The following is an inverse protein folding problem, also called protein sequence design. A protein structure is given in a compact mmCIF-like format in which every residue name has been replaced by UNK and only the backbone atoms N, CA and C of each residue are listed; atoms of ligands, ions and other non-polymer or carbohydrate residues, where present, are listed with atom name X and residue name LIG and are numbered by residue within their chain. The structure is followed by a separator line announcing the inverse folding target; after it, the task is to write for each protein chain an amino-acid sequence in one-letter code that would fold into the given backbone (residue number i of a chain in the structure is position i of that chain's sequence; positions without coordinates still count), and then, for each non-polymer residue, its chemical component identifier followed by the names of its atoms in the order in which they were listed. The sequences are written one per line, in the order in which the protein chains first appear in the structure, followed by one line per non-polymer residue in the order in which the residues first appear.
data_IF_859451672393
#
_entry.id   IF_859451672393
#
_cell.length_a   1.000
_cell.length_b   1.000
_cell.length_c   1.000
_cell.angle_alpha   90.00
_cell.angle_beta   90.00
_cell.angle_gamma   90.00
#
_symmetry.space_group_name_H-M   'P 1'
#
loop_
_entity.id
_entity.type
_entity.pdbx_description
1 polymer ?
#
# COMPACT_ATOMS: atom_id res chain seq x y z
N UNK A 1 35.91 11.29 14.57
CA UNK A 1 34.70 12.01 14.07
C UNK A 1 34.00 11.81 13.02
N UNK A 2 34.71 12.68 11.56
CA UNK A 2 34.08 12.87 10.58
C UNK A 2 33.51 10.95 10.14
N UNK A 3 34.82 10.74 9.81
CA UNK A 3 34.64 9.15 9.32
C UNK A 3 34.19 8.65 10.15
N UNK A 4 33.86 8.30 11.31
CA UNK A 4 32.81 7.34 12.95
C UNK A 4 31.53 7.82 12.44
N UNK A 5 31.10 9.16 11.69
CA UNK A 5 29.83 9.50 11.57
C UNK A 5 29.49 9.18 10.42
N UNK A 6 30.41 8.58 9.17
CA UNK A 6 30.05 8.56 7.83
C UNK A 6 30.08 6.59 7.59
N UNK A 7 31.13 6.30 8.99
CA UNK A 7 30.67 4.35 8.89
C UNK A 7 29.32 4.70 9.72
N UNK A 8 28.73 5.30 10.26
CA UNK A 8 27.43 5.39 11.02
C UNK A 8 26.48 5.56 10.19
N UNK A 9 26.36 5.97 9.74
CA UNK A 9 25.55 6.69 8.37
C UNK A 9 25.61 5.45 7.48
N UNK A 10 26.53 5.05 6.67
CA UNK A 10 26.09 3.74 5.75
C UNK A 10 25.91 2.69 6.68
N UNK A 11 26.26 2.73 7.84
CA UNK A 11 25.95 1.29 8.78
C UNK A 11 24.52 1.05 8.65
N UNK A 12 23.66 2.18 8.65
CA UNK A 12 22.29 2.22 8.70
C UNK A 12 21.69 1.86 7.44
N UNK A 13 22.08 1.66 6.43
CA UNK A 13 22.38 1.21 5.18
C UNK A 13 21.34 -0.52 5.12
N UNK A 14 22.29 -1.37 5.56
CA UNK A 14 21.57 -2.32 5.84
C UNK A 14 20.89 -2.74 7.06
N UNK A 15 20.61 -1.95 8.27
CA UNK A 15 19.75 -2.07 9.16
C UNK A 15 19.25 -0.70 9.55
N UNK A 16 17.93 -0.58 9.33
CA UNK A 16 17.34 -0.05 9.03
C UNK A 16 16.86 1.22 10.32
N UNK A 17 16.65 0.10 11.44
CA UNK A 17 16.28 0.67 12.71
C UNK A 17 17.30 1.84 13.66
N UNK A 18 18.65 1.51 12.92
CA UNK A 18 19.72 2.44 13.07
C UNK A 18 20.14 4.15 12.35
N UNK A 19 18.78 4.55 11.70
CA UNK A 19 18.75 5.88 11.08
C UNK A 19 18.28 7.12 12.45
N UNK A 20 17.94 6.47 13.40
CA UNK A 20 17.74 6.87 14.74
C UNK A 20 18.99 7.55 15.36
N UNK A 21 19.81 6.64 15.56
CA UNK A 21 21.19 6.53 16.06
C UNK A 21 22.29 7.66 14.66
N UNK A 22 21.59 7.23 13.65
CA UNK A 22 22.55 8.46 12.57
C UNK A 22 22.04 9.95 13.08
N UNK A 23 20.81 10.03 13.59
CA UNK A 23 20.46 11.13 13.77
C UNK A 23 20.73 11.73 14.92
N UNK A 24 21.30 10.96 15.71
CA UNK A 24 21.78 11.25 17.35
C UNK A 24 23.28 11.50 17.03
N UNK A 25 24.12 11.13 16.03
CA UNK A 25 25.31 11.16 15.71
C UNK A 25 25.68 12.45 14.94
N UNK A 26 24.82 12.69 13.85
CA UNK A 26 24.72 14.05 13.05
C UNK A 26 24.31 15.31 13.97
N UNK A 27 23.36 14.91 15.46
CA UNK A 27 23.24 15.89 15.90
C UNK A 27 23.91 16.28 17.21
N UNK A 28 24.59 15.86 17.27
CA UNK A 28 25.57 16.06 18.41
C UNK A 28 27.11 16.58 17.47
N UNK A 29 27.12 16.13 15.96
CA UNK A 29 28.25 16.72 15.28
C UNK A 29 27.77 17.99 15.08
N UNK A 30 26.42 18.67 15.02
CA UNK A 30 26.08 19.91 14.75
C UNK A 30 26.02 20.90 16.08
N UNK A 31 25.79 20.11 17.44
CA UNK A 31 25.71 21.09 18.14
C UNK A 31 23.96 21.37 18.35
N UNK A 32 22.91 20.23 17.77
CA UNK A 32 21.70 20.39 17.25
C UNK A 32 20.77 19.79 18.68
N UNK A 33 20.31 19.85 19.36
CA UNK A 33 19.31 19.79 20.10
C UNK A 33 18.61 18.22 19.68
N UNK A 34 18.50 17.55 18.65
CA UNK A 34 17.80 16.46 17.85
C UNK A 34 17.95 16.27 16.65
N UNK A 35 17.57 15.64 15.95
CA UNK A 35 17.29 15.52 14.36
C UNK A 35 16.43 14.38 13.78
N UNK A 36 15.43 14.80 12.77
CA UNK A 36 14.51 13.89 12.43
C UNK A 36 15.31 13.76 11.09
N UNK A 37 14.05 12.89 10.73
CA UNK A 37 14.28 12.42 8.90
C UNK A 37 12.40 12.19 8.82
N UNK A 38 11.86 13.78 8.40
CA UNK A 38 11.17 14.08 7.95
C UNK A 38 9.97 13.55 6.74
N UNK A 39 8.88 13.27 6.28
CA UNK A 39 7.87 13.31 5.17
C UNK A 39 6.62 13.79 5.03
N UNK A 40 6.67 14.82 4.94
CA UNK A 40 5.04 15.78 4.78
C UNK A 40 4.61 14.99 3.27
N UNK A 41 3.37 14.70 3.18
CA UNK A 41 2.41 14.42 2.63
C UNK A 41 1.96 15.87 1.71
N UNK A 42 1.39 15.79 0.74
CA UNK A 42 1.18 16.99 -0.15
C UNK A 42 0.37 17.93 0.53
N UNK A 43 -0.41 19.48 0.04
CA UNK A 43 -1.18 19.91 0.87
C UNK A 43 -2.34 19.30 0.40
N UNK A 44 -3.21 19.52 1.79
CA UNK A 44 -4.64 18.97 1.92
C UNK A 44 -4.85 17.56 1.27
N UNK A 45 -3.57 16.44 1.49
CA UNK A 45 -3.53 15.58 2.02
C UNK A 45 -3.98 14.98 3.67
N UNK A 46 -5.31 14.17 3.56
CA UNK A 46 -5.23 13.97 4.62
C UNK A 46 -4.22 13.01 5.58
N UNK A 47 -2.77 12.20 4.88
CA UNK A 47 -2.50 11.44 6.10
C UNK A 47 -1.46 12.92 6.49
N UNK A 48 -0.90 11.88 7.79
CA UNK A 48 -0.43 12.76 8.71
C UNK A 48 1.12 12.72 8.24
N UNK A 49 1.80 13.80 8.55
CA UNK A 49 3.41 13.57 7.99
C UNK A 49 4.24 12.56 8.82
N UNK A 50 5.23 11.40 8.69
CA UNK A 50 6.07 10.57 9.01
C UNK A 50 7.14 11.05 9.73
N UNK A 51 7.76 10.82 10.90
CA UNK A 51 8.83 10.82 11.20
C UNK A 51 9.75 9.68 11.93
N UNK A 52 11.15 9.49 11.63
CA UNK A 52 12.06 8.81 12.73
C UNK A 52 12.22 9.93 13.66
N UNK A 53 12.46 9.99 14.72
CA UNK A 53 13.07 10.83 15.36
C UNK A 53 14.81 10.34 15.94
N UNK A 54 15.40 11.03 16.08
CA UNK A 54 16.60 10.66 17.00
C UNK A 54 16.29 10.45 18.70
N UNK A 55 16.85 11.60 19.00
CA UNK A 55 16.61 12.11 20.47
C UNK A 55 15.20 13.26 20.90
N UNK A 56 14.76 13.39 19.95
CA UNK A 56 13.82 14.64 19.95
C UNK A 56 12.44 14.05 20.52
N UNK A 57 11.98 14.92 21.42
CA UNK A 57 10.49 14.54 22.18
C UNK A 57 10.04 13.44 21.49
N UNK A 58 8.94 13.58 21.62
CA UNK A 58 7.73 11.90 20.77
C UNK A 58 5.93 13.58 21.04
N UNK A 59 5.99 13.87 22.13
CA UNK A 59 5.36 14.96 22.54
C UNK A 59 5.45 15.81 21.58
N UNK A 60 5.69 16.66 20.98
CA UNK A 60 6.15 17.91 20.65
C UNK A 60 5.70 17.69 18.54
N UNK A 61 6.51 16.56 18.29
CA UNK A 61 6.74 15.87 16.97
C UNK A 61 5.14 15.18 16.60
N UNK A 62 4.46 14.62 17.66
CA UNK A 62 3.14 14.05 17.34
C UNK A 62 2.25 15.09 16.81
N UNK A 63 2.19 16.39 18.08
CA UNK A 63 1.33 17.70 17.50
C UNK A 63 1.88 18.17 16.12
N UNK A 64 2.93 18.57 15.64
CA UNK A 64 3.69 18.55 14.37
C UNK A 64 2.91 17.87 13.62
N UNK A 65 2.86 16.62 13.47
CA UNK A 65 2.80 15.21 12.13
C UNK A 65 1.09 15.51 12.37
N UNK A 66 0.33 15.87 13.52
CA UNK A 66 -1.26 16.04 13.12
C UNK A 66 -1.61 17.71 12.80
N UNK A 67 -1.03 18.56 13.16
CA UNK A 67 -1.18 19.87 13.02
C UNK A 67 -0.21 20.88 12.38
N UNK A 68 0.79 20.32 12.32
CA UNK A 68 1.49 21.82 11.53
C UNK A 68 2.66 20.94 10.63
N UNK A 69 2.18 20.11 9.55
CA UNK A 69 2.94 19.18 9.01
C UNK A 69 3.12 20.52 7.57
N UNK A 70 1.99 21.12 7.39
CA UNK A 70 2.53 22.47 6.20
C UNK A 70 2.84 23.96 7.50
N UNK A 71 3.88 24.32 7.60
CA UNK A 71 3.74 25.36 8.55
C UNK A 71 4.57 26.31 7.45
N UNK A 72 5.40 27.79 8.17
CA UNK A 72 6.29 28.57 6.94
C UNK A 72 7.93 28.20 6.72
N UNK A 73 8.24 27.38 7.80
CA UNK A 73 9.42 26.42 7.73
C UNK A 73 9.40 25.72 6.22
N UNK A 74 8.48 24.79 6.55
CA UNK A 74 8.08 23.31 5.33
C UNK A 74 7.51 24.44 4.36
N UNK A 75 6.85 25.57 3.65
CA UNK A 75 6.75 26.12 3.04
C UNK A 75 7.65 26.64 2.84
N UNK A 76 8.26 27.58 2.88
CA UNK A 76 9.62 27.99 2.35
C UNK A 76 10.61 27.00 2.13
N UNK A 77 10.92 25.85 2.54
CA UNK A 77 12.19 24.95 2.16
C UNK A 77 11.54 24.67 1.00
N UNK A 78 10.27 24.33 0.84
CA UNK A 78 10.07 23.68 -0.81
C UNK A 78 10.82 24.34 -1.96
N UNK A 79 11.27 25.74 -2.12
CA UNK A 79 12.12 26.64 -3.02
C UNK A 79 13.15 26.19 -2.80
N UNK A 80 13.95 25.93 -1.73
CA UNK A 80 15.37 25.50 -1.70
C UNK A 80 15.98 23.69 -2.46
N UNK A 81 16.91 24.12 -3.63
CA UNK A 81 17.46 22.72 -4.15
C UNK A 81 18.07 21.68 -3.11
N UNK A 82 17.49 20.39 -3.86
CA UNK A 82 17.57 19.69 -3.67
C UNK A 82 18.75 18.94 -2.76
N UNK A 83 19.09 18.30 -1.75
CA UNK A 83 20.53 17.94 -1.32
C UNK A 83 21.37 19.26 -0.78
N UNK A 84 20.47 20.36 -0.75
CA UNK A 84 21.36 21.12 -0.04
C UNK A 84 21.37 21.75 1.63
N UNK A 85 22.08 21.97 2.47
CA UNK A 85 21.50 22.00 3.72
C UNK A 85 21.43 23.46 3.96
N UNK A 86 20.15 24.02 4.54
CA UNK A 86 20.07 25.46 5.13
C UNK A 86 19.43 26.00 6.07
N UNK A 87 19.05 26.91 6.59
CA UNK A 87 18.82 27.68 8.13
C UNK A 87 16.92 27.68 7.81
N UNK A 88 16.28 27.27 8.42
CA UNK A 88 15.08 27.27 8.01
C UNK A 88 14.89 28.99 7.80
N UNK A 89 14.93 29.45 9.39
CA UNK A 89 15.03 30.69 9.50
C UNK A 89 15.35 31.76 8.49
N UNK A 90 16.56 31.44 7.89
CA UNK A 90 16.96 32.16 6.66
C UNK A 90 15.86 32.27 5.85
N UNK A 91 15.10 31.74 5.39
CA UNK A 91 14.17 31.70 4.23
C UNK A 91 12.74 32.27 4.37
N UNK A 92 12.68 32.54 5.25
CA UNK A 92 11.08 33.41 5.86
C UNK A 92 11.66 35.20 7.05
N UNK A 93 10.92 35.39 6.97
CA UNK A 93 10.61 37.18 7.31
C UNK A 93 11.29 36.47 9.28
N UNK A 94 12.31 37.35 9.53
CA UNK A 94 13.01 37.69 10.84
C UNK A 94 12.37 37.75 11.87
N UNK A 95 11.92 36.96 12.78
CA UNK A 95 10.46 37.02 13.82
C UNK A 95 9.56 36.66 13.63
N UNK A 96 9.02 36.23 12.17
CA UNK A 96 7.81 35.52 11.79
C UNK A 96 7.25 34.50 12.28
N UNK A 97 8.42 33.21 12.91
CA UNK A 97 8.10 32.40 13.47
C UNK A 97 7.48 32.41 14.59
N UNK A 98 8.22 33.10 15.46
CA UNK A 98 7.89 33.42 16.51
C UNK A 98 5.90 33.93 16.85
N UNK A 99 5.55 34.37 16.18
CA UNK A 99 4.21 34.63 15.94
C UNK A 99 3.09 33.67 15.89
N UNK A 100 4.03 32.08 14.97
CA UNK A 100 2.53 31.41 14.52
C UNK A 100 2.45 30.32 15.69
N UNK A 101 1.18 30.17 15.59
CA UNK A 101 0.63 28.60 16.60
C UNK A 101 1.46 27.49 16.51
N UNK A 102 2.15 27.28 15.67
CA UNK A 102 3.44 26.26 15.14
C UNK A 102 4.65 26.58 16.40
N UNK A 103 4.90 27.69 16.43
CA UNK A 103 5.63 27.83 17.36
C UNK A 103 5.23 27.82 18.91
N UNK A 104 4.35 28.45 19.24
CA UNK A 104 3.76 28.17 20.37
C UNK A 104 3.62 26.66 21.00
N UNK A 105 3.22 26.14 20.09
CA UNK A 105 2.80 24.80 20.64
C UNK A 105 4.01 23.56 20.44
N UNK A 106 4.99 23.97 19.36
CA UNK A 106 6.06 22.82 19.01
C UNK A 106 7.26 23.33 19.17
N UNK A 107 7.32 24.31 19.34
CA UNK A 107 8.57 24.81 18.92
C UNK A 107 9.16 25.56 20.56
N UNK A 108 8.50 26.42 20.82
CA UNK A 108 8.68 27.11 22.12
C UNK A 108 8.84 26.26 23.52
N UNK A 109 7.74 25.40 23.39
CA UNK A 109 8.05 24.44 25.06
C UNK A 109 9.67 23.65 24.83
N UNK A 110 10.45 23.55 23.91
CA UNK A 110 11.19 23.18 23.37
C UNK A 110 12.25 23.44 23.57
N UNK A 111 12.63 24.82 23.51
CA UNK A 111 13.71 26.08 23.09
C UNK A 111 14.37 25.62 21.63
N UNK A 112 13.52 25.52 20.68
CA UNK A 112 13.71 25.35 19.06
C UNK A 112 13.27 26.54 18.76
N UNK A 113 15.01 27.33 18.07
CA UNK A 113 14.49 28.48 17.32
C UNK A 113 14.88 28.59 16.53
N UNK A 114 15.66 27.78 15.64
CA UNK A 114 15.79 27.39 14.30
C UNK A 114 15.94 25.51 14.27
N UNK A 115 15.74 25.45 12.48
CA UNK A 115 15.93 24.08 11.92
C UNK A 115 17.17 24.14 11.06
N UNK A 116 17.96 23.16 10.94
CA UNK A 116 18.81 23.03 9.72
C UNK A 116 18.59 21.64 8.90
N UNK A 117 17.83 22.22 7.63
CA UNK A 117 17.25 21.26 6.54
C UNK A 117 18.05 21.07 5.37
N UNK A 118 17.88 19.21 5.16
CA UNK A 118 18.36 19.06 3.85
C UNK A 118 16.91 18.60 3.13
N UNK A 119 16.60 19.31 1.79
CA UNK A 119 15.53 18.67 1.16
C UNK A 119 15.73 17.22 0.51
N UNK A 120 15.08 16.41 0.69
CA UNK A 120 15.16 15.11 0.22
C UNK A 120 14.85 14.60 -1.00
N UNK A 121 15.26 14.72 -2.30
CA UNK A 121 14.91 15.06 -3.61
C UNK A 121 13.74 13.47 -3.84
N UNK A 122 13.92 12.07 -3.30
CA UNK A 122 13.01 11.53 -3.31
C UNK A 122 11.41 11.22 -2.40
N UNK A 123 11.47 12.17 -1.82
CA UNK A 123 10.43 12.95 -1.32
C UNK A 123 9.21 13.73 -2.18
N UNK A 124 10.20 14.44 -3.12
CA UNK A 124 9.40 15.80 -3.66
C UNK A 124 8.20 14.71 -4.48
N UNK A 125 7.66 14.29 -4.32
CA UNK A 125 6.77 13.54 -5.62
C UNK A 125 5.41 13.88 -5.07
N UNK A 126 4.58 14.56 -6.60
CA UNK A 126 3.42 15.05 -6.63
C UNK A 126 2.82 15.97 -5.35
N UNK A 127 3.99 17.38 -5.29
CA UNK A 127 3.70 18.12 -4.19
C UNK A 127 3.72 17.42 -2.65
N UNK A 128 4.36 16.21 -2.47
CA UNK A 128 5.24 16.45 -0.94
C UNK A 128 6.22 16.84 -0.70
N UNK A 129 6.75 16.56 0.19
CA UNK A 129 8.22 17.82 0.90
C UNK A 129 8.67 16.70 1.55
N UNK A 130 9.69 16.37 1.75
CA UNK A 130 10.73 15.65 3.52
C UNK A 130 11.99 15.80 3.13
N UNK A 131 12.87 15.37 4.20
CA UNK A 131 14.18 15.19 4.42
C UNK A 131 14.40 15.34 5.79
N UNK A 132 15.67 15.58 5.61
CA UNK A 132 16.66 15.30 6.92
C UNK A 132 16.10 17.14 7.83
N UNK A 133 16.04 17.20 9.19
CA UNK A 133 16.26 18.01 10.07
C UNK A 133 16.77 18.12 11.26
N UNK A 134 16.89 19.00 11.72
CA UNK A 134 18.42 19.56 13.07
C UNK A 134 17.74 20.54 13.92
N UNK A 135 16.98 20.17 14.67
CA UNK A 135 16.59 21.85 15.62
C UNK A 135 17.64 22.31 16.65
N UNK A 136 17.50 23.46 16.51
CA UNK A 136 18.89 24.13 17.22
C UNK A 136 18.43 24.81 18.30
N UNK A 137 19.01 25.39 19.37
CA UNK A 137 18.45 25.97 20.42
C UNK A 137 18.75 27.29 20.44
N UNK A 138 18.39 28.54 20.95
CA UNK A 138 18.30 29.78 21.02
C UNK A 138 19.90 30.30 21.33
N UNK A 139 20.73 29.08 22.05
CA UNK A 139 22.51 29.34 22.62
C UNK A 139 22.88 29.34 21.45
N UNK A 140 22.48 28.55 20.13
CA UNK A 140 23.61 28.33 19.17
C UNK A 140 23.30 28.99 18.00
N UNK A 141 22.56 30.26 17.77
CA UNK A 141 21.93 31.09 16.57
C UNK A 141 23.13 31.57 16.00
N UNK A 142 24.43 31.89 16.48
CA UNK A 142 25.47 32.75 16.32
C UNK A 142 26.29 31.70 15.29
N UNK A 143 26.13 30.88 15.63
CA UNK A 143 26.93 29.62 14.86
C UNK A 143 26.04 29.09 13.82
N UNK A 144 25.00 29.22 13.33
CA UNK A 144 24.16 28.19 12.38
C UNK A 144 24.72 28.92 11.25
N UNK A 145 25.39 29.64 10.20
CA UNK A 145 26.39 29.60 9.04
C UNK A 145 27.41 28.22 9.15
N UNK A 146 28.11 28.29 10.39
CA UNK A 146 29.05 27.20 10.63
C UNK A 146 28.47 25.82 10.27
N UNK A 147 27.19 25.44 10.89
CA UNK A 147 26.76 24.66 11.08
C UNK A 147 25.83 24.19 9.48
N UNK A 148 25.48 24.87 9.17
CA UNK A 148 24.48 24.59 7.47
C UNK A 148 26.03 24.17 7.16
N UNK A 149 26.98 24.89 6.98
CA UNK A 149 27.98 24.00 6.32
C UNK A 149 29.15 22.71 6.33
N UNK A 150 29.05 22.67 7.66
CA UNK A 150 29.10 21.08 8.36
C UNK A 150 28.02 20.15 7.58
N UNK A 151 26.64 20.71 7.74
CA UNK A 151 25.41 19.50 7.49
C UNK A 151 25.51 19.60 5.53
N UNK A 152 25.54 20.52 5.50
CA UNK A 152 26.39 20.15 3.76
C UNK A 152 27.01 19.55 3.29
N UNK A 153 28.11 19.26 3.80
CA UNK A 153 29.06 18.55 3.87
C UNK A 153 28.85 16.89 4.13
N UNK A 154 27.88 16.80 4.85
CA UNK A 154 26.97 15.42 5.05
C UNK A 154 25.77 15.03 4.48
N UNK A 155 25.64 16.56 3.29
CA UNK A 155 24.35 15.89 3.14
C UNK A 155 24.32 14.96 1.87
N UNK A 156 25.40 15.06 1.14
CA UNK A 156 25.60 13.85 0.15
C UNK A 156 25.64 12.47 0.43
N UNK A 157 26.07 11.99 2.09
CA UNK A 157 26.26 10.71 2.44
C UNK A 157 24.57 10.69 3.18
N UNK A 158 23.99 11.32 3.68
CA UNK A 158 22.96 11.38 4.03
C UNK A 158 21.93 10.84 2.88
N UNK A 159 22.24 11.29 2.23
CA UNK A 159 20.82 11.56 0.86
C UNK A 159 21.22 9.99 0.02
N UNK A 160 22.43 9.27 0.01
CA UNK A 160 22.88 8.15 -0.55
C UNK A 160 22.58 7.27 -0.19
N UNK A 161 22.55 7.39 1.53
CA UNK A 161 22.86 6.45 2.26
C UNK A 161 21.17 6.02 2.40
N UNK A 162 20.35 7.06 2.83
CA UNK A 162 18.76 6.79 2.77
C UNK A 162 18.11 6.26 0.88
N UNK A 163 19.04 7.12 0.22
CA UNK A 163 18.79 6.05 -0.63
C UNK A 163 18.48 4.49 -1.44
N UNK A 164 20.08 4.61 -0.50
CA UNK A 164 20.20 2.43 -0.30
C UNK A 164 19.27 2.13 0.69
N UNK A 165 19.02 2.30 1.75
CA UNK A 165 18.48 2.37 2.79
C UNK A 165 16.89 1.95 2.11
N UNK A 166 16.06 2.85 1.52
CA UNK A 166 14.89 2.76 0.93
C UNK A 166 14.77 1.56 -0.48
N UNK A 167 16.16 1.35 -1.29
CA UNK A 167 15.94 0.56 -2.12
C UNK A 167 16.14 -1.08 -1.23
N UNK A 168 17.25 -0.91 -0.44
CA UNK A 168 16.93 -2.36 0.55
C UNK A 168 15.61 -2.47 1.23
N UNK A 169 15.18 -1.50 1.80
CA UNK A 169 13.65 -1.97 2.52
C UNK A 169 12.54 -2.27 1.51
N UNK A 170 12.80 -1.46 0.26
CA UNK A 170 11.47 -2.35 -0.37
C UNK A 170 12.40 -3.72 -0.98
N UNK A 171 13.62 -4.24 -1.03
CA UNK A 171 13.78 -5.44 -2.00
C UNK A 171 14.25 -6.59 -0.53
N UNK A 172 14.03 -5.92 0.56
CA UNK A 172 14.13 -7.28 2.03
C UNK A 172 12.80 -7.98 1.48
N UNK A 173 13.01 -9.44 1.51
CA UNK A 173 12.42 -10.88 1.63
C UNK A 173 10.53 -10.83 1.08
N UNK A 174 10.42 -9.56 1.90
CA UNK A 174 8.96 -8.90 1.81
C UNK A 174 8.31 -8.68 0.40
N UNK A 175 8.92 -8.46 -0.21
CA UNK A 175 8.06 -8.21 -1.63
C UNK A 175 8.07 -9.33 -2.40
N UNK A 176 9.08 -10.28 -2.78
CA UNK A 176 8.99 -11.75 -3.33
C UNK A 176 7.89 -12.40 -2.35
N UNK A 177 7.91 -12.57 -1.08
CA UNK A 177 7.25 -13.16 -0.37
C UNK A 177 5.51 -12.54 -0.75
N UNK A 178 5.64 -11.62 -1.06
CA UNK A 178 4.19 -11.12 -1.08
C UNK A 178 3.39 -11.44 -2.20
N UNK A 179 4.49 -11.18 -3.48
CA UNK A 179 4.30 -11.16 -4.65
C UNK A 179 3.67 -12.97 -4.66
N UNK A 180 4.43 -13.46 -3.92
CA UNK A 180 4.11 -15.36 -3.56
C UNK A 180 2.79 -15.60 -3.07
N UNK A 181 2.74 -14.65 -2.17
CA UNK A 181 1.11 -14.71 -1.55
C UNK A 181 0.10 -14.40 -2.21
N UNK A 182 0.38 -13.81 -2.74
CA UNK A 182 -0.46 -13.02 -3.70
C UNK A 182 -0.82 -14.04 -4.47
N UNK A 183 0.35 -14.21 -5.84
CA UNK A 183 -0.19 -15.69 -6.69
C UNK A 183 -0.63 -16.98 -6.00
N UNK A 184 -0.68 -16.83 -4.78
CA UNK A 184 -1.19 -18.22 -3.87
C UNK A 184 -3.00 -18.12 -3.87
N UNK A 185 -3.34 -16.72 -4.21
CA UNK A 185 -4.77 -16.28 -3.98
C UNK A 185 -5.33 -16.73 -5.26
N UNK A 186 -6.51 -17.15 -5.03
CA UNK A 186 -7.63 -17.87 -6.17
C UNK A 186 -8.09 -17.04 -6.74
N UNK A 187 -8.63 -15.84 -6.17
CA UNK A 187 -9.04 -14.60 -6.71
C UNK A 187 -8.14 -13.47 -7.34
N UNK A 188 -8.89 -12.70 -7.87
CA UNK A 188 -7.89 -11.37 -8.73
C UNK A 188 -7.48 -10.68 -7.65
N UNK A 189 -6.06 -10.31 -7.47
CA UNK A 189 -5.28 -9.22 -6.14
C UNK A 189 -4.43 -8.47 -6.63
N UNK A 190 -4.75 -6.98 -7.05
CA UNK A 190 -3.85 -6.26 -7.30
C UNK A 190 -3.60 -5.25 -5.66
N UNK A 191 -1.87 -5.32 -5.78
CA UNK A 191 -1.49 -4.07 -4.46
C UNK A 191 -1.42 -2.60 -5.16
N UNK A 192 -1.81 -1.77 -4.45
CA UNK A 192 -2.01 -0.64 -4.73
C UNK A 192 -0.90 0.03 -3.85
N UNK A 193 -0.35 1.10 -4.08
CA UNK A 193 0.81 2.37 -3.74
C UNK A 193 -0.12 3.21 -2.89
N UNK A 194 0.73 4.00 -2.11
CA UNK A 194 -0.06 5.20 -0.88
C UNK A 194 -0.88 6.42 -1.61
N UNK A 195 -0.70 6.33 -3.39
CA UNK A 195 -1.38 7.22 -4.18
C UNK A 195 -2.48 6.26 -4.83
N UNK A 196 -2.57 5.08 -4.74
CA UNK A 196 -3.94 3.95 -5.23
C UNK A 196 -3.04 3.42 -6.48
N UNK A 197 -1.80 3.92 -6.91
CA UNK A 197 -1.44 2.93 -8.43
C UNK A 197 -1.38 1.56 -8.07
N UNK A 198 -1.54 0.89 -9.00
CA UNK A 198 -0.80 -0.59 -9.13
C UNK A 198 0.66 -0.84 -9.31
N UNK A 199 1.11 -1.74 -8.25
CA UNK A 199 2.33 -1.53 -8.01
C UNK A 199 2.96 -3.26 -8.52
N UNK A 200 1.57 -4.23 -8.15
CA UNK A 200 2.07 -5.52 -8.76
C UNK A 200 -0.06 -6.05 -8.76
N UNK A 201 0.61 -7.34 -9.63
CA UNK A 201 -0.89 -7.50 -9.78
C UNK A 201 -0.50 -9.13 -9.51
N UNK A 202 -1.45 -10.48 -9.20
CA UNK A 202 -1.15 -12.09 -9.17
C UNK A 202 -1.81 -12.18 -11.24
N UNK A 203 -1.89 -13.32 -10.79
CA UNK A 203 -2.09 -14.23 -12.66
C UNK A 203 -3.39 -14.07 -12.71
N UNK A 204 -4.18 -14.46 -12.07
CA UNK A 204 -5.68 -14.09 -11.96
C UNK A 204 -6.10 -12.58 -12.44
N UNK A 205 -5.73 -11.69 -11.75
CA UNK A 205 -5.99 -10.55 -12.03
C UNK A 205 -4.96 -10.00 -13.50
N UNK A 206 -4.20 -10.35 -13.63
CA UNK A 206 -3.52 -10.26 -15.43
C UNK A 206 -4.64 -10.57 -16.66
N UNK A 207 -4.80 -11.80 -15.80
CA UNK A 207 -6.01 -12.33 -16.94
C UNK A 207 -7.75 -11.75 -17.27
N UNK A 208 -7.81 -10.90 -15.33
CA UNK A 208 -8.66 -10.49 -15.54
C UNK A 208 -8.54 -9.37 -16.57
N UNK A 209 -8.04 -8.52 -16.19
CA UNK A 209 -7.82 -7.35 -16.74
C UNK A 209 -7.00 -7.15 -18.34
N UNK A 210 -6.74 -8.14 -19.15
CA UNK A 210 -6.44 -8.52 -20.48
C UNK A 210 -8.25 -8.71 -20.87
N UNK A 211 -8.94 -9.41 -20.33
CA UNK A 211 -10.46 -9.11 -20.69
C UNK A 211 -11.13 -7.97 -20.92
N UNK A 212 -10.46 -6.71 -20.17
CA UNK A 212 -11.08 -5.51 -20.16
C UNK A 212 -12.54 -5.10 -19.46
N UNK A 213 -13.33 -6.41 -19.29
CA UNK A 213 -14.33 -6.86 -19.11
C UNK A 213 -15.41 -6.53 -17.70
N UNK A 214 -15.27 -4.98 -17.65
CA UNK A 214 -15.71 -4.45 -15.85
C UNK A 214 -14.64 -3.63 -15.14
N UNK A 215 -13.63 -3.87 -15.58
CA UNK A 215 -12.31 -3.33 -15.00
C UNK A 215 -10.57 -2.95 -16.14
N UNK A 216 -10.71 -1.93 -15.55
CA UNK A 216 -9.02 -1.72 -16.45
C UNK A 216 -8.16 -1.06 -15.56
N UNK A 217 -6.53 -0.22 -16.53
CA UNK A 217 -6.00 0.78 -15.71
C UNK A 217 -6.05 1.65 -16.69
N UNK A 218 -5.70 3.00 -16.27
CA UNK A 218 -5.25 4.26 -16.93
C UNK A 218 -3.66 3.98 -17.20
N UNK A 219 -3.15 4.93 -18.60
CA UNK A 219 -1.85 5.25 -18.72
C UNK A 219 -1.00 5.40 -17.24
N UNK A 220 -1.86 5.86 -16.45
CA UNK A 220 -0.97 5.78 -14.90
C UNK A 220 -0.74 5.47 -13.74
N UNK A 221 -1.37 4.19 -14.63
CA UNK A 221 -1.49 3.02 -13.15
C UNK A 221 -2.62 3.05 -12.35
N UNK A 222 -3.88 4.06 -12.60
CA UNK A 222 -4.84 3.78 -11.85
C UNK A 222 -6.02 2.91 -12.06
N UNK A 223 -6.37 2.18 -11.16
CA UNK A 223 -7.78 1.07 -11.44
C UNK A 223 -8.98 2.09 -11.85
N UNK A 224 -9.61 1.41 -12.95
CA UNK A 224 -10.36 2.24 -13.50
C UNK A 224 -11.76 1.15 -13.98
N UNK A 225 -12.76 1.78 -14.05
CA UNK A 225 -14.24 1.02 -14.37
C UNK A 225 -14.05 0.75 -16.25
N UNK A 226 -13.84 -0.10 -16.76
CA UNK A 226 -14.39 -0.01 -18.40
C UNK A 226 -15.46 0.52 -18.66
N UNK A 227 -16.70 -0.26 -18.12
CA UNK A 227 -18.02 0.79 -17.93
C UNK A 227 -18.90 0.41 -16.63
N UNK A 228 -19.27 1.61 -16.33
CA UNK A 228 -20.12 1.58 -15.04
C UNK A 228 -21.32 2.80 -15.00
N UNK A 229 -22.08 2.12 -14.41
CA UNK A 229 -22.82 3.02 -14.09
C UNK A 229 -22.55 4.17 -13.59
N UNK A 230 -23.05 5.22 -13.61
CA UNK A 230 -21.88 6.18 -12.92
C UNK A 230 -22.17 6.30 -11.02
N UNK A 231 -22.83 5.26 -10.69
CA UNK A 231 -22.67 5.04 -8.96
C UNK A 231 -21.68 3.89 -9.05
N UNK A 232 -21.56 3.02 -9.74
CA UNK A 232 -20.48 1.98 -9.72
C UNK A 232 -19.31 2.90 -9.37
N UNK A 233 -18.65 3.98 -10.95
CA UNK A 233 -17.43 4.31 -10.47
C UNK A 233 -17.58 5.06 -9.06
N UNK A 234 -18.15 5.88 -8.60
CA UNK A 234 -18.14 6.94 -7.74
C UNK A 234 -17.77 5.54 -6.03
N UNK A 235 -18.62 4.59 -5.93
CA UNK A 235 -18.63 3.96 -5.20
C UNK A 235 -16.93 3.06 -5.04
N UNK A 236 -16.60 2.39 -6.24
CA UNK A 236 -15.55 2.10 -6.08
C UNK A 236 -14.00 3.43 -5.92
N UNK A 237 -14.90 4.20 -6.53
CA UNK A 237 -13.47 5.72 -5.79
C UNK A 237 -13.36 5.56 -4.61
N UNK A 238 -14.93 5.83 -4.00
CA UNK A 238 -14.87 6.06 -2.51
C UNK A 238 -14.25 4.47 -1.49
N UNK A 239 -14.58 3.57 -2.07
CA UNK A 239 -14.00 2.36 -1.55
C UNK A 239 -12.31 2.56 -1.30
N UNK A 240 -11.67 2.43 -2.55
CA UNK A 240 -10.78 2.85 -2.44
C UNK A 240 -9.66 3.93 -1.95
N UNK A 241 -10.32 5.14 -1.60
CA UNK A 241 -9.89 6.07 -0.86
C UNK A 241 -10.38 6.19 0.69
N UNK A 242 -11.38 5.41 1.22
CA UNK A 242 -11.37 5.07 2.73
C UNK A 242 -10.26 3.65 2.86
N UNK A 243 -10.24 2.78 2.21
CA UNK A 243 -8.84 1.82 2.29
C UNK A 243 -7.68 2.87 2.23
N UNK A 244 -7.60 3.74 1.69
CA UNK A 244 -6.03 4.18 1.89
C UNK A 244 -6.07 5.00 3.53
N UNK A 245 -7.18 5.73 3.07
CA UNK A 245 -7.55 6.40 5.42
C UNK A 245 -7.51 5.37 5.77
N UNK A 246 -7.89 4.15 6.30
CA UNK A 246 -7.45 3.05 7.28
C UNK A 246 -6.25 2.84 7.13
N UNK A 247 -5.40 2.68 5.81
CA UNK A 247 -3.64 2.11 5.45
C UNK A 247 -3.30 3.64 6.25
N UNK A 248 -3.63 4.24 6.41
CA UNK A 248 -2.43 5.29 6.81
C UNK A 248 -3.22 6.16 8.35
N UNK A 249 -3.56 4.59 9.20
CA UNK A 249 -3.94 5.20 10.42
C UNK A 249 -5.22 6.07 11.01
N UNK A 250 -5.61 7.09 9.83
CA UNK A 250 -6.47 8.13 9.80
C UNK A 250 -8.07 7.86 10.26
N UNK A 251 -8.81 6.41 10.29
CA UNK A 251 -9.74 5.92 9.70
C UNK A 251 -9.89 4.14 10.44
N UNK A 252 -11.14 4.05 10.90
CA UNK A 252 -11.37 2.62 10.88
C UNK A 252 -12.28 2.47 10.37
N UNK A 253 -13.20 2.80 9.49
CA UNK A 253 -14.17 2.65 8.54
C UNK A 253 -13.81 2.08 7.35
N UNK A 254 -13.94 0.88 6.88
CA UNK A 254 -13.80 0.39 5.53
C UNK A 254 -15.41 0.61 4.64
N UNK A 255 -15.25 0.63 3.59
CA UNK A 255 -15.96 1.16 1.92
C UNK A 255 -16.48 -1.05 2.09
N UNK A 256 -18.19 -0.73 2.07
CA UNK A 256 -18.57 -2.22 1.90
C UNK A 256 -18.08 -2.56 0.24
N UNK A 257 -18.23 -4.00 -0.43
CA UNK A 257 -17.96 -4.43 -1.82
C UNK A 257 -18.40 -4.13 -2.69
N UNK A 258 -17.85 -3.39 -3.06
CA UNK A 258 -18.36 -2.39 -4.89
C UNK A 258 -18.82 -3.79 -5.86
N UNK A 259 -19.72 -3.50 -6.06
CA UNK A 259 -20.25 -4.35 -7.62
C UNK A 259 -20.03 -3.94 -8.59
N UNK A 260 -19.68 -4.37 -9.87
CA UNK A 260 -19.33 -3.72 -10.82
C UNK A 260 -19.66 -4.81 -11.97
N UNK A 261 -20.27 -4.00 -12.73
CA UNK A 261 -21.24 -4.35 -13.74
C UNK A 261 -20.23 -4.72 -14.74
N UNK A 262 -20.24 -5.82 -15.99
CA UNK A 262 -19.58 -6.40 -16.93
C UNK A 262 -20.10 -6.29 -18.52
N UNK A 263 -19.64 -5.25 -19.34
CA UNK A 263 -19.90 -4.92 -20.47
C UNK A 263 -20.54 -5.92 -21.54
N UNK A 264 -19.94 -7.52 -20.90
CA UNK A 264 -20.33 -8.51 -21.61
C UNK A 264 -21.83 -8.93 -21.29
N UNK A 265 -22.38 -8.87 -20.29
CA UNK A 265 -23.78 -8.75 -19.15
C UNK A 265 -23.44 -10.19 -18.47
N UNK A 266 -22.03 -10.44 -18.67
CA UNK A 266 -21.63 -12.02 -17.32
C UNK A 266 -22.11 -11.13 -16.13
N UNK A 267 -22.39 -12.23 -15.13
CA UNK A 267 -22.02 -12.32 -13.72
C UNK A 267 -21.24 -10.64 -13.43
N UNK A 268 -21.77 -9.77 -12.08
CA UNK A 268 -20.74 -8.68 -11.96
C UNK A 268 -19.59 -9.26 -11.14
N UNK A 269 -18.86 -8.31 -11.20
CA UNK A 269 -17.37 -8.34 -10.26
C UNK A 269 -17.61 -8.08 -8.68
N UNK A 270 -17.43 -8.58 -7.21
CA UNK A 270 -16.94 -7.96 -6.64
C UNK A 270 -16.03 -7.57 -6.02
N UNK A 271 -15.57 -6.19 -5.83
CA UNK A 271 -14.21 -5.87 -5.88
C UNK A 271 -13.94 -4.87 -4.29
N UNK A 272 -13.15 -5.70 -3.42
CA UNK A 272 -12.88 -5.70 -2.04
C UNK A 272 -11.68 -4.68 -1.82
N UNK A 273 -11.76 -3.35 -1.33
CA UNK A 273 -10.27 -2.35 -1.28
C UNK A 273 -10.03 -3.08 0.44
N UNK A 274 -9.36 -3.77 0.75
CA UNK A 274 -8.48 -4.58 2.14
C UNK A 274 -7.04 -3.32 2.24
N UNK A 275 -7.11 -2.64 3.50
CA UNK A 275 -5.69 -1.72 3.82
C UNK A 275 -4.73 -2.62 4.43
N UNK A 276 -3.72 -2.81 4.09
CA UNK A 276 -2.11 -3.65 4.52
C UNK A 276 -2.22 -2.82 6.06
N UNK A 277 -1.53 -3.43 7.37
CA UNK A 277 -1.53 -3.01 8.46
C UNK A 277 -0.22 -2.28 7.73
N UNK A 278 0.18 -1.20 9.18
CA UNK A 278 0.95 0.29 9.13
C UNK A 278 2.35 -0.92 9.35
N UNK A 279 3.10 -0.96 8.56
CA UNK A 279 4.56 -1.47 8.94
C UNK A 279 4.73 -1.04 10.79
N UNK A 280 5.19 -2.12 11.39
CA UNK A 280 5.93 -1.93 12.66
C UNK A 280 7.18 -0.81 13.12
N UNK A 281 7.61 -0.20 12.18
CA UNK A 281 8.69 0.97 12.31
C UNK A 281 8.05 1.80 11.09
N UNK A 282 8.29 3.28 11.43
CA UNK A 282 8.42 4.39 10.85
C UNK A 282 9.20 4.34 9.57
N UNK A 283 10.52 3.37 9.78
CA UNK A 283 11.37 3.32 8.38
C UNK A 283 10.72 2.64 7.18
N UNK A 284 10.00 1.89 7.93
CA UNK A 284 9.47 0.64 6.83
C UNK A 284 8.01 1.22 6.33
N UNK A 285 7.62 1.85 7.14
CA UNK A 285 6.35 2.57 6.59
C UNK A 285 7.22 3.84 5.33
N UNK A 286 8.36 4.15 5.50
CA UNK A 286 8.56 5.27 4.56
C UNK A 286 9.21 4.71 3.36
N UNK A 287 9.45 3.25 4.00
CA UNK A 287 9.72 2.10 2.48
C UNK A 287 9.13 1.25 2.05
N UNK A 288 7.72 1.46 2.52
CA UNK A 288 6.27 0.39 1.98
C UNK A 288 5.60 1.25 1.35
N UNK A 289 6.26 0.54 -0.15
CA UNK A 289 5.09 1.23 -1.49
C UNK A 289 3.86 0.99 -1.63
N UNK A 290 3.78 -0.32 -0.91
CA UNK A 290 2.28 -0.97 -0.87
C UNK A 290 1.11 -0.32 0.54
N UNK A 291 0.28 0.04 -0.03
CA UNK A 291 -0.96 0.00 1.00
C UNK A 291 -2.21 -0.28 1.33
N UNK A 292 -2.20 -0.79 -0.01
CA UNK A 292 -3.96 -1.67 0.16
C UNK A 292 -3.78 -2.55 -0.99
N UNK A 293 -4.37 -3.95 -0.60
CA UNK A 293 -4.88 -5.38 -1.74
C UNK A 293 -6.03 -4.37 -1.78
N UNK A 294 -6.35 -4.99 -3.06
CA UNK A 294 -7.51 -4.95 -3.75
C UNK A 294 -8.00 -6.47 -4.54
N UNK A 295 -9.05 -7.10 -3.67
CA UNK A 295 -9.68 -8.47 -4.22
C UNK A 295 -10.36 -8.24 -5.14
N UNK A 296 -10.92 -8.94 -6.41
CA UNK A 296 -11.41 -9.25 -7.36
C UNK A 296 -12.61 -9.99 -7.10
N UNK A 297 -13.15 -10.51 -7.18
CA UNK A 297 -14.42 -11.82 -6.83
C UNK A 297 -14.76 -11.95 -8.40
N UNK A 298 -14.55 -12.48 -9.48
CA UNK A 298 -15.03 -13.18 -10.46
C UNK A 298 -16.02 -14.58 -10.33
N UNK A 299 -16.95 -14.35 -9.66
CA UNK A 299 -18.02 -15.58 -9.55
C UNK A 299 -17.82 -16.66 -11.21
N UNK A 300 -17.78 -16.18 -11.92
CA UNK A 300 -17.51 -16.98 -13.18
C UNK A 300 -16.16 -18.03 -13.11
N UNK A 301 -15.21 -17.40 -12.73
CA UNK A 301 -14.07 -17.47 -12.51
C UNK A 301 -13.65 -18.49 -11.63
N UNK A 302 -14.53 -18.36 -10.49
CA UNK A 302 -14.72 -19.53 -9.31
C UNK A 302 -15.34 -20.66 -10.13
N UNK A 303 -16.55 -20.51 -10.41
CA UNK A 303 -17.47 -21.51 -11.17
C UNK A 303 -16.28 -22.37 -12.18
N UNK A 304 -15.62 -22.19 -12.66
CA UNK A 304 -14.56 -22.93 -13.68
C UNK A 304 -13.41 -23.89 -12.80
N UNK A 305 -12.96 -22.83 -11.97
CA UNK A 305 -11.80 -23.30 -11.35
C UNK A 305 -12.39 -24.62 -10.56
N UNK A 306 -14.18 -24.08 -9.74
CA UNK A 306 -14.09 -25.65 -9.52
C UNK A 306 -14.69 -27.07 -10.49
N UNK A 307 -14.91 -26.57 -11.84
CA UNK A 307 -15.26 -27.53 -12.78
C UNK A 307 -14.00 -27.92 -12.80
N UNK A 308 -12.72 -27.37 -13.15
CA UNK A 308 -11.44 -28.33 -13.20
C UNK A 308 -11.10 -28.49 -11.89
N UNK A 309 -11.18 -28.59 -11.03
CA UNK A 309 -10.46 -29.42 -9.56
C UNK A 309 -11.43 -30.63 -9.45
N UNK A 310 -12.38 -30.61 -9.66
CA UNK A 310 -13.55 -31.43 -9.69
C UNK A 310 -13.46 -32.60 -11.00
N UNK A 311 -12.61 -32.15 -12.18
CA UNK A 311 -12.20 -33.07 -13.33
C UNK A 311 -10.59 -34.04 -12.95
N UNK A 312 -10.02 -32.74 -12.17
CA UNK A 312 -8.66 -33.25 -12.00
C UNK A 312 -8.89 -34.24 -10.65
N UNK A 313 -9.56 -34.04 -9.69
CA UNK A 313 -10.08 -35.23 -8.65
C UNK A 313 -10.50 -36.41 -8.50
N UNK A 314 -11.41 -36.56 -9.67
CA UNK A 314 -12.76 -37.37 -9.89
C UNK A 314 -12.45 -37.76 -11.23
N UNK A 315 -11.78 -37.32 -12.24
CA UNK A 315 -11.87 -37.90 -13.32
C UNK A 315 -12.99 -37.58 -14.00
N UNK A 316 -13.61 -36.64 -14.14
CA UNK A 316 -14.60 -36.18 -14.52
C UNK A 316 -14.61 -35.43 -15.94
N UNK A 317 -15.52 -35.26 -16.93
CA UNK A 317 -15.49 -34.91 -18.49
C UNK A 317 -16.25 -33.26 -17.44
N UNK A 318 -15.47 -32.33 -18.32
CA UNK A 318 -16.07 -30.87 -18.36
C UNK A 318 -17.61 -30.64 -18.33
N UNK A 319 -18.60 -31.64 -19.00
CA UNK A 319 -19.74 -31.58 -19.30
C UNK A 319 -20.67 -32.61 -17.77
N UNK A 320 -19.69 -33.21 -17.31
CA UNK A 320 -20.16 -33.96 -16.11
C UNK A 320 -19.94 -32.70 -14.62
N UNK A 321 -18.43 -32.62 -14.41
CA UNK A 321 -18.49 -31.88 -13.76
C UNK A 321 -19.46 -30.52 -13.58
N UNK A 322 -19.37 -29.92 -14.73
CA UNK A 322 -20.82 -28.67 -14.97
C UNK A 322 -22.25 -29.21 -14.21
N UNK A 323 -22.72 -30.50 -14.68
CA UNK A 323 -23.68 -31.05 -14.18
C UNK A 323 -23.59 -30.97 -12.25
N UNK A 324 -22.58 -31.29 -12.10
CA UNK A 324 -22.23 -31.57 -10.30
C UNK A 324 -22.21 -30.56 -9.84
N UNK A 325 -21.50 -29.44 -9.81
CA UNK A 325 -21.33 -28.08 -9.57
C UNK A 325 -22.78 -27.60 -9.49
N UNK A 326 -23.93 -27.54 -10.65
CA UNK A 326 -25.27 -26.89 -10.21
C UNK A 326 -26.18 -27.62 -8.92
N UNK A 327 -25.36 -29.11 -9.57
CA UNK A 327 -26.50 -29.91 -8.34
C UNK A 327 -26.29 -29.47 -6.66
N UNK A 328 -24.34 -29.08 -6.73
CA UNK A 328 -24.26 -28.27 -5.27
C UNK A 328 -24.45 -27.33 -5.23
N UNK A 329 -24.63 -26.13 -6.11
CA UNK A 329 -25.00 -24.72 -5.73
C UNK A 329 -26.91 -24.85 -5.75
N UNK A 330 -27.57 -26.00 -5.30
CA UNK A 330 -29.05 -26.07 -5.20
C UNK A 330 -29.43 -26.09 -6.04
N UNK A 331 -29.58 -26.26 -7.72
CA UNK A 331 -30.02 -26.14 -8.55
C UNK A 331 -30.76 -27.40 -8.89
N UNK A 332 -32.03 -27.35 -8.94
CA UNK A 332 -33.17 -28.82 -8.67
C UNK A 332 -32.54 -29.60 -10.17
N UNK A 333 -32.39 -30.74 -10.25
CA UNK A 333 -32.12 -31.77 -10.97
C UNK A 333 -32.90 -32.16 -12.07
N UNK A 334 -34.05 -31.33 -11.88
CA UNK A 334 -35.14 -31.05 -13.27
C UNK A 334 -34.81 -29.82 -13.35
N UNK A 335 -34.04 -28.93 -13.33
CA UNK A 335 -34.42 -27.48 -14.12
C UNK A 335 -32.99 -27.77 -14.73
N UNK A 336 -31.74 -28.23 -14.33
CA UNK A 336 -30.24 -28.57 -14.91
C UNK A 336 -30.54 -28.31 -17.01
N UNK A 337 -31.33 -29.19 -17.10
CA UNK A 337 -31.76 -29.30 -18.68
C UNK A 337 -31.40 -28.00 -19.45
N UNK A 338 -32.81 -27.62 -18.96
CA UNK A 338 -32.90 -25.73 -19.10
C UNK A 338 -31.89 -25.12 -19.00
N UNK A 339 -31.13 -24.71 -18.08
CA UNK A 339 -29.84 -24.47 -17.27
C UNK A 339 -28.78 -23.98 -18.37
N UNK A 340 -28.61 -26.04 -19.47
CA UNK A 340 -27.25 -26.15 -19.83
C UNK A 340 -27.99 -26.51 -21.27
N UNK A 341 -29.00 -25.96 -21.87
CA UNK A 341 -29.62 -26.54 -22.86
C UNK A 341 -29.14 -27.66 -23.57
N UNK A 342 -29.79 -29.15 -22.82
CA UNK A 342 -29.91 -30.37 -22.83
C UNK A 342 -30.77 -30.73 -22.82
N UNK A 343 -30.90 -32.13 -23.57
CA UNK A 343 -32.25 -32.83 -23.03
C UNK A 343 -32.00 -33.85 -21.37
N UNK A 344 -33.32 -34.03 -20.96
CA UNK A 344 -33.01 -34.34 -19.63
C UNK A 344 -32.37 -36.11 -19.84
N UNK A 345 -32.37 -36.73 -20.79
CA UNK A 345 -31.96 -38.04 -20.58
C UNK A 345 -30.45 -37.85 -20.87
N UNK A 346 -29.77 -36.58 -21.49
CA UNK A 346 -28.51 -36.61 -21.89
C UNK A 346 -28.00 -36.26 -19.83
N UNK A 347 -28.88 -35.20 -19.61
CA UNK A 347 -28.64 -35.08 -17.58
C UNK A 347 -28.24 -36.40 -17.05
N UNK A 348 -29.77 -37.38 -17.38
CA UNK A 348 -29.57 -38.27 -16.39
C UNK A 348 -28.38 -39.43 -16.78
N UNK A 349 -27.93 -39.53 -18.09
CA UNK A 349 -26.36 -40.56 -18.41
C UNK A 349 -24.99 -39.38 -17.50
N UNK A 350 -24.96 -37.91 -17.75
CA UNK A 350 -24.00 -37.49 -16.92
C UNK A 350 -23.87 -37.53 -14.89
N UNK A 351 -25.00 -38.00 -14.77
CA UNK A 351 -25.51 -38.08 -13.30
C UNK A 351 -24.92 -39.56 -12.94
N UNK A 352 -25.47 -40.66 -14.02
CA UNK A 352 -24.84 -42.01 -13.82
C UNK A 352 -23.13 -41.66 -14.18
N UNK A 353 -22.80 -41.44 -14.61
CA UNK A 353 -21.36 -40.85 -14.84
C UNK A 353 -20.80 -40.05 -13.52
N UNK A 354 -21.14 -39.34 -13.34
CA UNK A 354 -20.51 -38.47 -11.87
C UNK A 354 -20.81 -39.55 -10.46
N UNK A 355 -21.83 -40.60 -10.65
CA UNK A 355 -21.92 -41.70 -9.45
C UNK A 355 -21.24 -42.62 -9.38
N UNK A 356 -20.93 -43.39 -10.50
CA UNK A 356 -19.72 -43.96 -10.75
C UNK A 356 -18.09 -43.38 -9.93
N UNK A 357 -18.06 -42.32 -11.26
CA UNK A 357 -16.55 -41.65 -10.94
C UNK A 357 -16.47 -41.14 -9.35
N UNK A 358 -17.54 -40.40 -8.68
CA UNK A 358 -17.69 -40.29 -7.45
C UNK A 358 -17.55 -41.01 -6.52
N UNK A 359 -18.31 -42.14 -6.57
CA UNK A 359 -18.49 -43.46 -5.70
C UNK A 359 -19.41 -43.20 -4.70
N UNK A 360 -20.14 -42.26 -5.23
CA UNK A 360 -22.01 -41.55 -4.49
C UNK A 360 -22.76 -42.38 -5.39
N UNK A 361 -24.32 -42.74 -4.52
CA UNK A 361 -24.92 -43.14 -4.70
C UNK A 361 -26.70 -42.54 -5.09
N UNK A 362 -26.82 -41.08 -4.35
CA UNK A 362 -27.60 -40.33 -4.51
C UNK A 362 -27.52 -38.79 -5.17
N UNK A 363 -28.42 -38.00 -6.05
CA UNK A 363 -27.89 -36.34 -5.56
C UNK A 363 -27.57 -35.52 -4.40
N UNK A 364 -28.02 -35.95 -3.23
CA UNK A 364 -27.84 -35.31 -2.54
C UNK A 364 -26.47 -35.90 -1.72
N UNK A 365 -25.73 -36.98 -1.99
CA UNK A 365 -24.48 -37.28 -1.85
C UNK A 365 -23.46 -36.62 -2.74
N UNK A 366 -24.26 -36.97 -4.02
CA UNK A 366 -22.84 -35.76 -4.54
C UNK A 366 -23.31 -34.22 -4.43
N UNK A 367 -23.92 -33.72 -4.29
CA UNK A 367 -24.48 -31.98 -3.97
C UNK A 367 -23.18 -32.29 -2.31
N UNK A 368 -23.55 -33.06 -0.98
CA UNK A 368 -22.60 -32.89 -0.27
C UNK A 368 -21.21 -33.03 -0.60
N UNK A 369 -20.88 -33.85 -1.16
CA UNK A 369 -19.38 -34.27 -1.88
C UNK A 369 -18.75 -33.07 -2.37
N UNK A 370 -19.75 -32.01 -3.31
CA UNK A 370 -19.09 -30.98 -3.65
C UNK A 370 -18.90 -29.37 -3.02
N UNK A 371 -20.38 -29.88 -1.77
CA UNK A 371 -20.27 -28.69 -1.14
C UNK A 371 -19.03 -28.10 -0.16
N UNK A 372 -18.47 -29.68 -0.19
CA UNK A 372 -17.39 -29.60 0.49
C UNK A 372 -15.72 -29.26 0.01
N UNK A 373 -16.12 -29.40 -1.36
CA UNK A 373 -14.71 -29.07 -2.31
C UNK A 373 -14.55 -27.71 -2.05
N UNK A 374 -13.23 -27.39 -1.38
CA UNK A 374 -12.77 -26.14 -0.91
C UNK A 374 -12.26 -25.62 -3.24
N UNK A 375 -12.41 -24.42 -2.58
CA UNK A 375 -11.68 -23.68 -4.05
C UNK A 375 -10.32 -23.92 -3.94
N UNK A 376 -9.71 -24.47 -4.93
CA UNK A 376 -8.42 -24.63 -4.88
C UNK A 376 -7.82 -24.79 -6.48
N UNK A 377 -6.84 -24.26 -6.77
CA UNK A 377 -6.04 -23.69 -7.71
C UNK A 377 -4.94 -24.95 -8.46
N UNK A 378 -6.02 -25.40 -9.02
CA UNK A 378 -4.89 -26.67 -9.91
C UNK A 378 -4.20 -25.88 -10.36
N UNK A 379 -2.99 -25.17 -10.26
CA UNK A 379 -2.05 -24.75 -10.71
C UNK A 379 -0.84 -26.10 -10.99
N UNK A 380 -0.94 -26.11 -12.39
CA UNK A 380 -0.14 -27.39 -12.71
C UNK A 380 1.37 -27.30 -12.33
N UNK A 381 1.83 -28.74 -12.04
CA UNK A 381 3.00 -29.50 -12.47
C UNK A 381 4.34 -28.33 -13.00
#
# INVERSE_FOLDING_TARGET
MEAELLDLIYGAVAAPERWADVLVGVSDHLGALGGMLAYVPPRGSKLPATQILGRLPEEPSAIFRAHYPWNPWTEAVTKVPFGKAVSANSLVEPGSIHKTAFYADVLAPWGHEDILDINYRGFAVDGSVGGFGFCISGRGTDQVAQRVRLLDRLSPHLCRALDASLLLGSRTDGQRQLSAILDLMPNAALLLDRHGRIMQTNTAAEELLRGSDGIAFDADGSLQLTSALPGERQALSRALKDALVVASGLGTALAEPVRVSRPSGAAPLLVVAVPLPLPSSPFLELAAQARVVVVIVDPAAKSRAMVSAIQAAYGLTAAEARVALLLASGVAGAQIPATLGVSPATIKTHLRHCFEKTGTHSQLELSRLFAMFPPTDVAGR
#
